data_IF_532878127504
#
_entry.id   IF_532878127504
#
_cell.length_a   1.000
_cell.length_b   1.000
_cell.length_c   1.000
_cell.angle_alpha   90.00
_cell.angle_beta   90.00
_cell.angle_gamma   90.00
#
_symmetry.space_group_name_H-M   'P 1'
#
loop_
_entity.id
_entity.type
_entity.pdbx_description
1 polymer ?
#
# COMPACT_ATOMS: atom_id res chain seq x y z
N UNK A 1 2.76 -0.82 19.38
CA UNK A 1 1.19 -1.22 19.14
C UNK A 1 0.24 -0.51 19.75
N UNK A 2 0.69 -0.31 21.37
CA UNK A 2 -0.59 0.43 21.65
C UNK A 2 -1.17 1.66 21.38
N UNK A 3 -0.56 2.79 20.33
CA UNK A 3 -0.52 3.74 20.34
C UNK A 3 -1.58 3.73 18.22
N UNK A 4 -0.75 2.55 17.93
CA UNK A 4 -1.65 2.49 16.47
C UNK A 4 -2.55 1.55 16.03
N UNK A 5 -3.10 0.69 16.79
CA UNK A 5 -4.08 -0.63 16.97
C UNK A 5 -4.99 -0.02 16.96
N UNK A 6 -5.63 1.15 17.90
CA UNK A 6 -7.07 1.42 17.56
C UNK A 6 -7.08 1.91 15.92
N UNK A 7 -6.64 3.02 15.11
CA UNK A 7 -6.65 3.32 14.38
C UNK A 7 -6.26 2.19 13.06
N UNK A 8 -5.60 1.46 13.48
CA UNK A 8 -5.31 0.10 11.84
C UNK A 8 -6.87 -0.60 11.82
N UNK A 9 -6.99 -0.77 13.44
CA UNK A 9 -8.66 -1.64 13.89
C UNK A 9 -9.97 -1.04 12.71
N UNK A 10 -9.52 0.46 13.46
CA UNK A 10 -10.97 1.07 12.47
C UNK A 10 -11.00 1.31 11.15
N UNK A 11 -9.69 1.10 10.62
CA UNK A 11 -9.76 1.13 9.19
C UNK A 11 -10.03 -0.34 8.44
N UNK A 12 -9.63 -1.72 9.54
CA UNK A 12 -10.02 -2.45 9.01
C UNK A 12 -11.49 -3.13 9.13
N UNK A 13 -12.19 -2.75 10.25
CA UNK A 13 -13.47 -2.17 10.23
C UNK A 13 -14.59 -1.42 9.30
N UNK A 14 -14.34 -0.67 9.28
CA UNK A 14 -14.24 0.31 8.12
C UNK A 14 -14.76 -0.22 6.44
N UNK A 15 -13.37 -0.82 6.65
CA UNK A 15 -13.72 -1.12 5.17
C UNK A 15 -14.28 -2.60 5.17
N UNK A 16 -13.96 -3.01 6.23
CA UNK A 16 -14.95 -4.44 5.80
C UNK A 16 -16.27 -4.60 5.66
N UNK A 17 -17.16 -3.38 6.83
CA UNK A 17 -18.45 -2.49 6.84
C UNK A 17 -18.73 -2.12 5.32
N UNK A 18 -18.12 -1.63 4.73
CA UNK A 18 -18.27 -0.35 3.47
C UNK A 18 -17.73 -0.97 2.45
N UNK A 19 -16.83 -2.29 1.72
CA UNK A 19 -15.80 -2.34 1.15
C UNK A 19 -15.11 -1.31 0.13
N UNK A 20 -15.20 0.00 1.29
CA UNK A 20 -14.99 1.06 0.24
C UNK A 20 -13.57 1.67 1.09
N UNK A 21 -12.53 1.94 0.71
CA UNK A 21 -11.29 2.72 0.84
C UNK A 21 -11.24 4.03 1.25
N UNK A 22 -11.55 4.07 2.68
CA UNK A 22 -11.43 5.84 3.45
C UNK A 22 -10.77 7.18 2.30
N UNK A 23 -11.42 8.59 2.11
CA UNK A 23 -10.98 8.66 1.07
C UNK A 23 -9.57 9.42 1.29
N UNK A 24 -8.34 8.93 0.11
CA UNK A 24 -6.89 8.84 0.44
C UNK A 24 -6.22 7.81 1.30
N UNK A 25 -6.65 7.25 1.52
CA UNK A 25 -5.87 5.91 1.84
C UNK A 25 -4.72 5.16 0.69
N UNK A 26 -5.48 5.34 -0.28
CA UNK A 26 -4.65 4.70 -1.54
C UNK A 26 -3.65 5.64 -2.25
N UNK A 27 -3.98 7.24 -1.75
CA UNK A 27 -2.93 7.87 -2.44
C UNK A 27 -1.27 7.36 -2.11
N UNK A 28 -0.48 7.49 -3.02
CA UNK A 28 1.12 7.67 -3.11
C UNK A 28 1.52 8.07 -4.14
N UNK A 29 2.72 8.16 -3.88
CA UNK A 29 3.95 8.61 -4.67
C UNK A 29 4.56 8.11 -5.46
N UNK A 30 4.89 8.50 -6.27
CA UNK A 30 6.07 7.62 -7.37
C UNK A 30 7.56 8.19 -7.09
N UNK A 31 8.38 7.34 -6.61
CA UNK A 31 9.66 7.67 -6.51
C UNK A 31 10.54 6.46 -7.43
N UNK A 32 11.00 7.49 -8.43
CA UNK A 32 12.14 7.26 -9.39
C UNK A 32 13.72 6.80 -8.65
N UNK A 33 13.84 5.42 -8.71
CA UNK A 33 15.28 5.24 -7.90
C UNK A 33 16.03 4.86 -9.30
N UNK A 34 17.31 5.35 -9.27
CA UNK A 34 18.40 4.90 -10.42
C UNK A 34 18.48 3.11 -10.36
N UNK A 35 18.71 3.16 -11.82
CA UNK A 35 19.32 1.39 -12.11
C UNK A 35 20.71 1.63 -12.26
N UNK A 36 21.41 2.34 -12.33
CA UNK A 36 22.89 3.21 -12.75
C UNK A 36 23.31 4.42 -12.39
N UNK A 37 24.60 4.33 -12.00
CA UNK A 37 25.37 5.40 -11.66
C UNK A 37 25.21 6.80 -11.73
N UNK A 38 24.70 7.13 -13.09
CA UNK A 38 24.04 8.38 -13.74
C UNK A 38 23.38 8.33 -15.03
N UNK A 39 22.20 7.70 -14.47
CA UNK A 39 20.90 8.19 -15.66
C UNK A 39 20.72 9.33 -16.55
N UNK A 40 19.83 8.73 -17.63
CA UNK A 40 20.20 9.86 -18.84
C UNK A 40 18.75 9.64 -19.51
N UNK A 41 18.38 8.32 -19.44
CA UNK A 41 16.88 8.06 -20.07
C UNK A 41 15.85 7.33 -18.65
N UNK A 42 14.33 7.44 -18.77
CA UNK A 42 13.68 7.56 -18.16
C UNK A 42 13.26 6.09 -17.94
N UNK A 43 13.89 5.20 -18.71
CA UNK A 43 14.35 4.00 -18.57
C UNK A 43 14.95 2.97 -17.64
N UNK A 44 16.31 3.91 -16.97
CA UNK A 44 17.37 3.30 -16.36
C UNK A 44 16.63 4.19 -14.94
N UNK A 45 15.52 3.99 -15.03
CA UNK A 45 14.72 4.31 -13.87
C UNK A 45 13.92 3.43 -13.08
N UNK A 46 14.12 2.61 -11.48
CA UNK A 46 13.33 1.88 -11.58
C UNK A 46 12.21 2.48 -10.32
N UNK A 47 10.73 2.90 -11.36
CA UNK A 47 9.46 3.09 -10.46
C UNK A 47 9.15 2.60 -9.21
N UNK A 48 9.22 3.31 -8.10
CA UNK A 48 8.12 2.39 -6.88
C UNK A 48 7.49 3.24 -6.37
N UNK A 49 5.82 3.07 -5.95
CA UNK A 49 4.97 3.40 -5.49
C UNK A 49 5.66 3.24 -3.99
N UNK A 50 5.02 4.79 -3.49
CA UNK A 50 5.39 5.38 -1.93
C UNK A 50 3.86 5.32 -1.69
N UNK A 51 3.36 4.08 -1.18
CA UNK A 51 1.85 4.25 -0.66
C UNK A 51 1.99 3.93 0.64
N UNK A 52 0.57 4.22 1.64
CA UNK A 52 0.93 4.77 3.21
C UNK A 52 0.54 2.66 3.18
N UNK A 53 1.14 2.28 4.98
CA UNK A 53 1.26 1.55 5.55
C UNK A 53 -0.10 0.60 5.68
N UNK A 54 -0.88 1.38 5.81
CA UNK A 54 -2.35 0.58 6.19
C UNK A 54 -3.09 0.18 4.73
N UNK A 55 -2.69 0.94 3.82
CA UNK A 55 -3.28 -0.04 2.61
C UNK A 55 -2.22 -1.13 2.44
N UNK A 56 -0.73 -1.50 2.44
CA UNK A 56 -0.07 -2.16 2.45
C UNK A 56 -0.56 -3.63 3.71
N UNK A 57 -1.08 -3.13 4.56
CA UNK A 57 -1.54 -4.18 5.57
C UNK A 57 -2.78 -4.95 4.94
N UNK A 58 -3.76 -3.75 4.12
CA UNK A 58 -4.99 -4.21 3.70
C UNK A 58 -4.38 -5.19 2.52
N UNK A 59 -4.10 -4.98 1.60
CA UNK A 59 -3.60 -5.57 0.09
C UNK A 59 -2.64 -6.89 1.01
N UNK A 60 -2.26 -7.19 1.71
CA UNK A 60 -1.27 -8.34 2.33
C UNK A 60 -2.57 -9.30 2.88
N UNK A 61 -3.84 -8.78 3.37
CA UNK A 61 -4.87 -9.43 4.32
C UNK A 61 -6.30 -10.27 2.92
N UNK A 62 -5.80 -9.42 1.82
CA UNK A 62 -6.74 -9.77 1.32
C UNK A 62 -5.62 -10.62 0.46
N UNK A 63 -4.66 -10.57 -0.34
CA UNK A 63 -3.85 -11.60 -0.96
C UNK A 63 -3.74 -12.61 0.01
N UNK A 64 -3.69 -12.92 1.02
CA UNK A 64 -4.04 -14.53 2.42
C UNK A 64 -5.23 -14.77 2.38
N UNK A 65 -6.15 -13.93 2.19
CA UNK A 65 -7.39 -14.98 2.00
C UNK A 65 -7.72 -15.31 0.88
N UNK A 66 -7.58 -15.13 -0.74
CA UNK A 66 -7.43 -14.66 -2.06
C UNK A 66 -6.30 -16.77 -2.27
N UNK A 67 -5.18 -17.12 -1.29
CA UNK A 67 -4.31 -17.62 -1.50
C UNK A 67 -4.84 -19.61 -0.92
N UNK A 68 -6.39 -18.87 -0.32
CA UNK A 68 -7.06 -19.87 0.73
C UNK A 68 -7.78 -21.06 -0.83
N UNK A 69 -8.26 -19.97 -1.43
CA UNK A 69 -8.94 -20.51 -2.86
C UNK A 69 -8.31 -20.41 -4.10
N UNK A 70 -6.98 -20.19 -4.08
CA UNK A 70 -6.39 -20.54 -5.34
C UNK A 70 -4.82 -21.80 -5.27
#
# INVERSE_FOLDING_TARGET
>A
WKLLKPDISRFLDEFHANRIFPKGSNASFIALIPKVKDPQNLNEYKPISLIGCVYKIMAKLLANRLKKVM
#
